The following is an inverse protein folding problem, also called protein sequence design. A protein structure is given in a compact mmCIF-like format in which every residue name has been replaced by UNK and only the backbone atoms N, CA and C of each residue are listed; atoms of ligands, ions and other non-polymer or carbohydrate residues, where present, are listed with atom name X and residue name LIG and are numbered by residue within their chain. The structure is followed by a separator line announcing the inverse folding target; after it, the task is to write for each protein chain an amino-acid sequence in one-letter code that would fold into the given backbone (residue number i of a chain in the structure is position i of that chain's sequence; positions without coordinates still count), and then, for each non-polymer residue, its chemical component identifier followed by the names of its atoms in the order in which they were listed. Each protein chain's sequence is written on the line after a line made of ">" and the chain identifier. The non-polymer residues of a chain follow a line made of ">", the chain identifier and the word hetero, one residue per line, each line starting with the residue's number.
data_IF_987308447975
#
_entry.id   IF_987308447975
#
_cell.length_a   1.000
_cell.length_b   1.000
_cell.length_c   1.000
_cell.angle_alpha   90.00
_cell.angle_beta   90.00
_cell.angle_gamma   90.00
#
_symmetry.space_group_name_H-M   'P 1'
#
loop_
_entity.id
_entity.type
_entity.pdbx_description
1 polymer ?
#
# COMPACT_ATOMS: atom_id res chain seq x y z
N UNK A 1 -20.37 11.86 4.88
CA UNK A 1 -18.96 12.31 5.22
C UNK A 1 -18.51 12.87 4.26
N UNK A 2 -16.87 13.40 4.51
CA UNK A 2 -15.93 13.73 3.55
C UNK A 2 -14.93 13.42 4.00
N UNK A 3 -14.05 12.90 2.72
CA UNK A 3 -12.71 12.45 2.66
C UNK A 3 -11.99 13.07 4.06
N UNK A 4 -12.39 14.66 3.99
CA UNK A 4 -11.08 15.40 5.57
C UNK A 4 -11.89 15.14 6.78
N UNK A 5 -12.95 14.15 7.00
CA UNK A 5 -13.67 13.98 7.96
C UNK A 5 -13.10 12.16 8.02
N UNK A 6 -12.23 11.62 7.52
CA UNK A 6 -12.37 10.30 7.93
C UNK A 6 -10.40 10.33 8.31
N UNK A 7 -10.09 11.30 8.50
CA UNK A 7 -8.45 11.46 9.53
C UNK A 7 -7.41 11.66 8.16
N UNK A 8 -7.59 11.85 7.04
CA UNK A 8 -7.16 12.18 6.08
C UNK A 8 -5.88 13.78 5.36
N UNK A 9 -4.71 13.71 5.25
CA UNK A 9 -4.69 15.05 5.18
C UNK A 9 -4.27 15.62 3.75
N UNK A 10 -3.98 16.96 3.92
CA UNK A 10 -3.98 17.74 2.55
C UNK A 10 -2.91 17.19 1.39
N UNK A 11 -2.09 16.52 1.54
CA UNK A 11 -1.20 15.47 0.37
C UNK A 11 -2.14 14.39 -0.20
N UNK A 12 -2.59 13.97 0.29
CA UNK A 12 -3.54 13.11 0.30
C UNK A 12 -4.80 13.35 -0.16
N UNK A 13 -5.66 14.42 0.62
CA UNK A 13 -6.88 14.78 -0.35
C UNK A 13 -6.82 15.60 -1.78
N UNK A 14 -5.30 16.25 -1.91
CA UNK A 14 -5.45 16.68 -3.07
C UNK A 14 -4.82 15.46 -4.32
N UNK A 15 -4.08 14.06 -3.62
CA UNK A 15 -4.49 13.19 -4.66
C UNK A 15 -5.65 12.35 -4.95
N UNK A 16 -6.43 12.68 -4.22
CA UNK A 16 -8.01 12.14 -4.33
C UNK A 16 -8.74 12.94 -4.83
N UNK A 17 -8.37 13.81 -4.91
CA UNK A 17 -9.21 15.28 -6.17
C UNK A 17 -8.85 15.17 -7.53
N UNK A 18 -7.51 14.62 -7.87
CA UNK A 18 -7.59 14.35 -9.14
C UNK A 18 -7.36 13.16 -9.54
N UNK A 19 -8.21 12.12 -9.19
CA UNK A 19 -9.00 11.19 -9.53
C UNK A 19 -10.41 11.26 -9.78
N UNK A 20 -10.96 12.50 -9.49
CA UNK A 20 -12.48 13.10 -9.44
C UNK A 20 -13.10 11.88 -8.65
N UNK A 21 -13.02 12.08 -7.14
CA UNK A 21 -13.19 11.61 -6.34
C UNK A 21 -13.92 12.57 -5.29
N UNK A 22 -15.60 12.52 -5.49
CA UNK A 22 -16.09 13.72 -5.10
C UNK A 22 -16.81 13.17 -3.14
N UNK A 23 -17.11 12.14 -3.11
CA UNK A 23 -17.33 11.48 -1.02
C UNK A 23 -16.51 10.01 -1.65
N UNK A 24 -15.98 9.53 -0.29
CA UNK A 24 -16.57 8.32 0.42
C UNK A 24 -17.38 7.53 0.09
N UNK A 25 -16.98 6.34 -0.48
CA UNK A 25 -17.59 5.20 -0.47
C UNK A 25 -18.21 4.68 0.82
N UNK A 26 -19.02 3.47 0.89
CA UNK A 26 -19.33 2.92 2.47
C UNK A 26 -18.33 1.84 2.67
N UNK A 27 -17.53 1.85 1.84
CA UNK A 27 -16.51 0.51 2.96
C UNK A 27 -15.36 1.55 3.38
N UNK A 28 -15.11 2.96 2.15
CA UNK A 28 -13.65 3.80 2.48
C UNK A 28 -14.28 4.68 4.32
N UNK A 29 -15.36 4.92 3.97
CA UNK A 29 -15.92 5.47 5.74
C UNK A 29 -16.20 4.66 6.24
N UNK A 30 -16.13 3.11 6.18
CA UNK A 30 -15.87 2.21 7.36
C UNK A 30 -14.55 2.20 7.74
N UNK A 31 -13.71 1.57 6.87
CA UNK A 31 -12.59 1.42 7.15
C UNK A 31 -11.56 2.00 6.71
N UNK A 32 -11.43 3.24 6.62
CA UNK A 32 -10.23 4.41 6.69
C UNK A 32 -10.21 4.76 8.33
N UNK A 33 -11.14 5.53 9.28
CA UNK A 33 -11.04 5.86 10.19
C UNK A 33 -10.47 4.42 11.04
N UNK A 34 -11.00 3.64 11.16
CA UNK A 34 -10.48 1.89 12.33
C UNK A 34 -9.39 1.80 11.65
N UNK A 35 -8.57 2.09 10.39
CA UNK A 35 -7.40 1.41 10.00
C UNK A 35 -6.09 2.45 10.48
N UNK A 36 -6.72 4.05 10.58
CA UNK A 36 -6.21 4.69 11.25
C UNK A 36 -5.56 4.66 13.12
N UNK A 37 -6.85 4.31 13.36
CA UNK A 37 -6.91 3.85 14.75
C UNK A 37 -5.75 2.36 15.05
N UNK A 38 -5.45 1.77 14.12
CA UNK A 38 -4.60 0.51 14.69
C UNK A 38 -6.03 -0.33 15.00
N UNK A 39 -7.09 -0.59 14.24
CA UNK A 39 -7.56 -1.56 14.48
C UNK A 39 -7.37 -2.66 13.08
N UNK A 40 -7.60 -4.00 13.44
CA UNK A 40 -7.64 -5.57 12.59
C UNK A 40 -8.63 -4.75 11.97
N UNK A 41 -8.97 -5.49 10.37
CA UNK A 41 -10.46 -4.84 9.41
C UNK A 41 -10.46 -6.08 8.69
N UNK A 42 -11.36 -7.27 8.62
CA UNK A 42 -12.02 -7.70 7.62
C UNK A 42 -12.96 -7.00 6.88
N UNK A 43 -12.88 -6.45 5.59
CA UNK A 43 -13.22 -5.89 4.62
C UNK A 43 -14.00 -7.02 3.39
N UNK A 44 -15.54 -6.39 3.59
CA UNK A 44 -16.38 -7.23 2.71
C UNK A 44 -17.45 -6.63 1.67
N UNK A 45 -16.99 -6.29 0.35
CA UNK A 45 -17.70 -5.41 -0.34
C UNK A 45 -17.53 -6.14 -1.77
N UNK A 46 -18.25 -5.56 -2.91
CA UNK A 46 -18.22 -5.90 -4.32
C UNK A 46 -17.29 -5.36 -5.29
N UNK A 47 -16.73 -6.01 -5.82
CA UNK A 47 -15.68 -5.19 -7.17
C UNK A 47 -16.33 -4.00 -7.22
N UNK A 48 -15.35 -3.03 -7.45
CA UNK A 48 -15.47 -1.64 -7.80
C UNK A 48 -16.05 -0.35 -7.17
N UNK A 49 -16.37 -0.80 -5.94
CA UNK A 49 -16.69 -0.32 -4.61
C UNK A 49 -15.91 0.54 -3.94
N UNK A 50 -14.63 0.58 -4.33
CA UNK A 50 -13.54 1.51 -4.24
C UNK A 50 -12.43 0.62 -2.83
N UNK A 51 -12.66 -0.46 -2.82
CA UNK A 51 -11.79 -1.24 -1.69
C UNK A 51 -10.46 -0.69 -1.77
N UNK A 52 -9.45 -0.70 -2.91
CA UNK A 52 -8.68 -0.73 -2.90
C UNK A 52 -7.86 0.67 -2.51
N UNK A 53 -9.03 2.02 -2.56
CA UNK A 53 -8.99 3.41 -2.02
C UNK A 53 -8.95 3.03 -0.27
N UNK A 54 -9.44 2.34 0.06
CA UNK A 54 -10.19 2.09 1.36
C UNK A 54 -9.19 1.84 2.63
N UNK A 55 -7.94 0.58 1.43
CA UNK A 55 -6.47 0.67 2.08
C UNK A 55 -5.46 1.15 1.97
N UNK A 56 -5.93 1.91 0.85
CA UNK A 56 -3.89 2.84 -0.22
C UNK A 56 -4.22 4.21 0.27
N UNK A 57 -5.28 4.40 0.94
CA UNK A 57 -5.25 6.03 1.49
C UNK A 57 -4.64 5.73 3.23
N UNK A 58 -5.03 5.05 3.88
CA UNK A 58 -4.86 4.92 5.08
C UNK A 58 -3.34 4.55 4.82
N UNK A 59 -3.05 4.00 4.35
CA UNK A 59 -1.50 3.78 4.48
C UNK A 59 -0.75 4.45 3.96
N UNK A 60 -0.78 5.36 3.21
CA UNK A 60 -0.18 6.85 2.84
C UNK A 60 -0.16 7.89 3.86
N UNK A 61 -1.67 8.06 4.47
CA UNK A 61 -1.94 8.97 5.79
C UNK A 61 -0.65 8.83 6.69
N UNK A 62 -0.52 7.19 6.72
CA UNK A 62 0.68 6.80 7.84
C UNK A 62 2.08 6.69 7.53
N UNK A 63 2.13 6.95 6.09
CA UNK A 63 3.82 7.12 5.77
C UNK A 63 4.02 8.92 6.14
N UNK A 64 3.09 9.50 5.87
CA UNK A 64 3.32 11.13 6.12
C UNK A 64 4.21 11.28 7.27
N UNK A 65 3.35 10.54 8.39
CA UNK A 65 3.71 10.67 9.61
C UNK A 65 4.84 10.00 10.07
N UNK A 66 5.33 8.93 9.69
CA UNK A 66 6.83 8.41 9.80
C UNK A 66 7.96 9.27 9.32
N UNK A 67 8.20 9.00 10.23
CA UNK A 67 10.18 10.06 10.27
C UNK A 67 11.44 9.25 10.55
N UNK A 68 11.52 7.97 10.43
CA UNK A 68 12.15 7.13 9.89
C UNK A 68 12.55 6.69 8.40
N UNK A 69 13.82 6.38 8.25
CA UNK A 69 14.01 5.82 7.08
C UNK A 69 13.61 4.58 7.14
N UNK A 70 13.65 3.77 6.04
CA UNK A 70 13.61 2.21 6.04
C UNK A 70 14.65 1.31 6.14
N UNK A 71 15.31 0.48 6.52
CA UNK A 71 15.83 -0.22 6.48
C UNK A 71 16.18 -1.23 5.53
N UNK A 72 17.44 -0.95 4.74
CA UNK A 72 17.56 -2.15 3.40
C UNK A 72 16.91 -3.44 3.66
N UNK A 73 16.07 -3.67 2.74
CA UNK A 73 15.39 -5.16 2.53
C UNK A 73 14.27 -5.13 3.41
N UNK A 74 14.03 -4.20 3.87
CA UNK A 74 12.78 -3.85 5.05
C UNK A 74 11.73 -2.93 4.45
N UNK A 75 10.40 -3.35 5.04
CA UNK A 75 9.44 -2.77 4.60
C UNK A 75 8.26 -2.29 5.79
N UNK A 76 7.47 -1.73 6.18
CA UNK A 76 6.54 -1.87 6.70
C UNK A 76 5.18 -2.16 6.44
N UNK A 77 5.01 -1.88 5.19
CA UNK A 77 3.63 -2.22 4.52
C UNK A 77 3.78 -3.18 3.49
N UNK A 78 3.25 -4.48 3.70
CA UNK A 78 2.90 -5.77 2.64
C UNK A 78 1.80 -5.84 2.02
N UNK A 79 1.35 -5.55 1.18
CA UNK A 79 0.38 -5.66 -0.21
C UNK A 79 0.21 -7.35 -0.21
N UNK A 80 0.00 -8.11 -0.23
CA UNK A 80 -0.66 -9.85 -0.80
C UNK A 80 -1.63 -9.77 -1.88
N UNK A 81 -1.12 -10.18 -2.90
CA UNK A 81 -2.67 -10.31 -4.02
C UNK A 81 -2.15 -11.59 -4.81
N UNK A 82 -3.26 -12.26 -5.62
CA UNK A 82 -3.01 -13.65 -6.21
C UNK A 82 -2.43 -13.24 -7.40
N UNK A 83 -2.32 -12.46 -7.90
CA UNK A 83 -2.00 -12.37 -9.32
C UNK A 83 -1.25 -11.63 -9.28
N UNK A 84 -0.06 -11.10 -10.67
CA UNK A 84 0.36 -9.88 -10.95
C UNK A 84 -0.21 -9.03 -11.49
N UNK A 85 -1.23 -9.03 -12.59
CA UNK A 85 -2.44 -8.09 -12.83
C UNK A 85 -2.38 -7.23 -11.85
N UNK A 86 -3.31 -7.65 -10.63
CA UNK A 86 -3.77 -7.12 -9.42
C UNK A 86 -2.85 -6.60 -8.31
N UNK A 87 -1.36 -6.89 -8.86
CA UNK A 87 -0.66 -6.36 -8.44
C UNK A 87 0.06 -4.84 -9.07
N UNK A 88 0.20 -5.17 -10.02
CA UNK A 88 0.51 -3.98 -11.15
C UNK A 88 -0.78 -2.90 -10.90
N UNK A 89 -2.08 -3.52 -10.85
CA UNK A 89 -3.29 -2.15 -10.74
C UNK A 89 -3.18 -1.12 -9.57
N UNK A 90 -2.58 -2.21 -8.05
CA UNK A 90 -2.66 -1.53 -6.87
C UNK A 90 -1.44 -0.43 -6.73
N UNK A 91 -0.63 -0.97 -7.70
CA UNK A 91 0.76 -0.21 -7.65
C UNK A 91 0.12 0.99 -8.37
N UNK A 92 -0.43 0.66 -9.95
CA UNK A 92 -0.29 2.32 -10.13
C UNK A 92 -1.69 3.25 -9.47
N UNK A 93 -2.71 2.68 -8.91
CA UNK A 93 -2.84 3.52 -7.38
C UNK A 93 -2.40 4.03 -6.18
N UNK A 94 -1.59 3.31 -5.80
CA UNK A 94 -0.64 3.96 -5.04
C UNK A 94 0.60 5.01 -5.51
N UNK A 95 0.79 4.85 -6.70
CA UNK A 95 1.23 6.50 -7.46
C UNK A 95 0.61 7.38 -7.50
N UNK A 96 -0.59 6.92 -8.35
CA UNK A 96 -1.80 7.81 -8.81
C UNK A 96 -2.02 8.61 -7.03
N UNK A 97 -2.73 8.10 -6.28
CA UNK A 97 -3.21 8.68 -5.23
C UNK A 97 -2.02 9.08 -4.03
N UNK A 98 -0.54 8.71 -4.32
CA UNK A 98 0.52 9.14 -3.34
C UNK A 98 1.36 10.45 -4.44
N UNK A 99 0.82 10.61 -5.11
CA UNK A 99 1.99 11.30 -6.14
C UNK A 99 2.04 12.86 -5.79
N UNK A 100 1.85 13.52 -4.52
CA UNK A 100 2.32 14.06 -3.77
C UNK A 100 3.66 13.98 -2.75
N UNK A 101 3.10 12.45 -2.49
CA UNK A 101 4.30 12.54 -1.10
C UNK A 101 4.94 11.69 -1.78
N UNK A 102 4.67 10.84 -2.99
CA UNK A 102 5.76 9.92 -3.52
C UNK A 102 6.43 8.64 -2.70
N UNK A 103 5.70 7.83 -2.69
CA UNK A 103 6.00 6.81 -1.58
C UNK A 103 6.62 5.77 -2.58
N UNK A 104 7.73 5.12 -1.81
CA UNK A 104 8.32 4.25 -2.19
C UNK A 104 7.89 2.71 -2.98
N UNK A 105 7.06 2.78 -3.57
CA UNK A 105 6.65 0.96 -3.78
C UNK A 105 7.33 0.27 -4.77
N UNK A 106 7.21 -1.02 -4.35
CA UNK A 106 7.70 -2.26 -4.89
C UNK A 106 7.05 -3.39 -5.42
N UNK A 107 7.25 -3.46 -7.19
CA UNK A 107 6.44 -4.82 -6.99
C UNK A 107 7.35 -5.95 -6.98
N UNK A 108 6.71 -6.68 -6.39
CA UNK A 108 7.25 -8.34 -6.00
C UNK A 108 6.45 -9.25 -6.84
N UNK A 109 6.86 -9.60 -8.44
CA UNK A 109 6.00 -10.53 -9.13
C UNK A 109 6.46 -11.35 -9.48
N UNK A 110 6.14 -13.05 -9.86
CA UNK A 110 6.78 -13.57 -10.61
C UNK A 110 6.64 -13.66 -12.03
N UNK A 111 7.43 -14.11 -13.03
CA UNK A 111 7.34 -13.58 -14.32
C UNK A 111 8.64 -12.28 -14.92
N UNK A 112 8.52 -11.59 -14.18
CA UNK A 112 9.59 -10.53 -13.71
C UNK A 112 11.51 -11.23 -13.94
N UNK A 113 12.05 -10.32 -14.06
CA UNK A 113 13.16 -10.89 -13.28
C UNK A 113 13.63 -10.67 -11.99
N UNK A 114 14.08 -11.52 -11.13
CA UNK A 114 14.60 -11.21 -9.98
C UNK A 114 15.65 -10.00 -9.25
N UNK A 115 16.55 -9.88 -10.32
CA UNK A 115 17.47 -8.73 -9.87
C UNK A 115 16.92 -7.48 -10.34
N UNK A 116 15.96 -6.98 -10.95
CA UNK A 116 15.73 -5.40 -10.49
C UNK A 116 14.76 -5.41 -9.44
N UNK A 117 14.09 -6.62 -8.80
CA UNK A 117 13.38 -6.71 -7.22
C UNK A 117 14.10 -6.41 -6.28
N UNK A 118 15.30 -7.29 -6.47
CA UNK A 118 16.72 -7.59 -5.52
C UNK A 118 17.30 -5.99 -4.80
N UNK A 119 17.38 -5.41 -6.13
CA UNK A 119 18.34 -4.00 -6.20
C UNK A 119 16.50 -2.91 -5.42
N UNK A 120 15.66 -2.99 -5.86
CA UNK A 120 14.59 -2.18 -5.01
C UNK A 120 14.59 -2.41 -3.62
N UNK A 121 14.41 -3.72 -3.55
CA UNK A 121 14.15 -4.05 -1.87
C UNK A 121 15.36 -3.53 -1.03
N UNK A 122 16.81 -3.59 -1.94
CA UNK A 122 17.98 -3.19 -1.14
C UNK A 122 18.32 -2.06 -1.31
N UNK A 123 17.46 -1.31 -1.74
CA UNK A 123 17.16 0.46 -1.30
C UNK A 123 16.24 0.52 -0.58
N UNK A 124 15.49 0.11 -0.04
CA UNK A 124 14.52 0.14 1.03
C UNK A 124 13.34 0.74 -0.13
N UNK A 125 12.01 0.32 1.38
CA UNK A 125 10.68 0.13 0.18
C UNK A 125 9.58 0.66 1.54
N UNK A 126 8.87 1.90 1.21
CA UNK A 126 7.86 2.12 1.74
C UNK A 126 6.67 0.66 1.85
N UNK A 127 6.65 0.18 1.04
CA UNK A 127 5.13 -0.28 0.61
C UNK A 127 5.56 -1.53 -0.53
N UNK A 128 5.44 -2.90 -0.41
CA UNK A 128 5.46 -4.04 -1.52
C UNK A 128 4.70 -4.19 -1.43
N UNK A 129 4.01 -4.67 -3.03
CA UNK A 129 2.71 -5.14 -3.13
C UNK A 129 3.36 -6.82 -4.05
N UNK A 130 3.10 -7.28 -3.20
CA UNK A 130 3.67 -8.86 -4.07
C UNK A 130 2.46 -9.63 -4.64
N UNK A 131 3.06 -11.07 -5.24
CA UNK A 131 2.52 -12.43 -5.27
C UNK A 131 3.34 -13.20 -4.16
N UNK A 132 2.29 -14.45 -3.59
CA UNK A 132 3.12 -14.91 -2.38
C UNK A 132 4.75 -15.71 -2.92
N UNK A 133 4.63 -16.34 -3.94
CA UNK A 133 5.65 -17.09 -4.23
C UNK A 133 7.25 -16.20 -4.52
N UNK A 134 7.04 -15.40 -5.06
CA UNK A 134 8.33 -14.61 -5.65
C UNK A 134 8.47 -13.84 -3.88
N UNK A 135 8.01 -13.33 -3.48
CA UNK A 135 8.15 -12.62 -2.30
C UNK A 135 8.85 -13.70 -1.42
N UNK A 136 8.08 -15.05 -1.32
CA UNK A 136 9.20 -15.99 -0.59
C UNK A 136 10.28 -16.34 -1.14
N UNK A 137 10.37 -16.87 -2.12
CA UNK A 137 11.78 -16.86 -2.64
C UNK A 137 12.97 -15.38 -2.48
N UNK A 138 12.10 -14.55 -2.26
CA UNK A 138 13.12 -13.45 -1.82
C UNK A 138 13.66 -13.35 -0.59
N UNK A 139 12.43 -13.63 0.55
CA UNK A 139 12.49 -13.98 1.53
C UNK A 139 13.36 -15.08 2.04
N UNK A 140 13.38 -16.58 1.57
CA UNK A 140 14.30 -17.46 1.54
C UNK A 140 15.91 -17.19 1.07
N UNK A 141 16.36 -16.41 -0.08
CA UNK A 141 17.49 -15.91 0.10
C UNK A 141 18.18 -14.84 0.62
N UNK A 142 17.19 -13.97 1.67
CA UNK A 142 17.66 -13.04 2.51
C UNK A 142 17.35 -11.84 1.53
N UNK A 143 16.44 -11.65 0.58
CA UNK A 143 16.95 -10.34 -0.30
C UNK A 143 15.57 -9.36 0.44
N UNK A 144 14.88 -10.01 1.15
CA UNK A 144 14.16 -9.78 1.54
C UNK A 144 13.60 -9.80 3.26
N UNK A 145 13.09 -9.07 4.03
CA UNK A 145 12.84 -8.96 5.19
C UNK A 145 11.66 -8.76 6.37
N UNK A 146 11.14 -8.91 6.91
CA UNK A 146 9.60 -9.29 7.63
C UNK A 146 9.74 -8.61 8.79
N UNK A 147 10.73 -8.49 9.37
CA UNK A 147 10.80 -8.11 10.82
C UNK A 147 10.50 -6.82 11.00
N UNK A 148 10.36 -5.73 10.19
CA UNK A 148 9.81 -4.29 10.52
C UNK A 148 8.27 -4.12 9.83
N UNK A 149 8.19 -5.42 9.43
CA UNK A 149 6.48 -5.31 8.16
C UNK A 149 5.49 -5.14 9.39
N UNK A 150 4.24 -4.50 9.84
CA UNK A 150 3.45 -3.93 11.02
C UNK A 150 2.63 -3.93 10.43
N UNK A 151 2.07 -4.00 9.07
CA UNK A 151 0.73 -4.33 9.08
C UNK A 151 0.48 -4.67 7.70
N UNK A 152 -0.08 -5.72 6.82
CA UNK A 152 -0.06 -6.74 6.14
C UNK A 152 -1.85 -6.55 5.71
N UNK A 153 -2.10 -5.69 4.25
CA UNK A 153 -3.69 -6.22 3.08
C UNK A 153 -3.17 -7.76 2.66
N UNK A 154 -4.24 -8.43 2.98
CA UNK A 154 -4.85 -9.61 2.20
C UNK A 154 -5.82 -9.71 0.88
#
# INVERSE_FOLDING_TARGET
>A
MDFNELGLTGPILKGIASENYDKPTPIQNAVIPKFLNNHDIVGIAQTGTGKTAAFVLPILERLIKKSKKNSPKSFPFLILVPTRELAMQIIDKIRSYGKIIRPKAVLIVGGAKPGPQIKSLKDGADIVVATPGRLLDHVKSKAAYLNTTNTVIL
#
